data_IF_858543546303
#
_entry.id   IF_858543546303
#
_cell.length_a   1.000
_cell.length_b   1.000
_cell.length_c   1.000
_cell.angle_alpha   90.00
_cell.angle_beta   90.00
_cell.angle_gamma   90.00
#
_symmetry.space_group_name_H-M   'P 1'
#
loop_
_entity.id
_entity.type
_entity.pdbx_description
1 polymer ?
#
# COMPACT_ATOMS: atom_id res chain seq x y z
N UNK A 1 -0.70 5.57 -14.05
CA UNK A 1 0.55 4.77 -13.95
C UNK A 1 1.99 5.51 -13.90
N UNK A 2 1.90 5.89 -15.07
CA UNK A 2 3.17 7.19 -15.37
C UNK A 2 3.59 8.33 -14.02
N UNK A 3 2.43 8.98 -13.54
CA UNK A 3 2.91 9.84 -12.44
C UNK A 3 2.86 10.07 -10.72
N UNK A 4 2.98 8.11 -10.63
CA UNK A 4 2.97 8.14 -9.36
C UNK A 4 4.43 8.15 -8.86
N UNK A 5 5.56 8.02 -9.95
CA UNK A 5 7.47 8.13 -9.52
C UNK A 5 7.36 9.41 -9.09
N UNK A 6 6.27 10.40 -9.05
CA UNK A 6 5.87 11.81 -8.56
C UNK A 6 5.95 12.15 -6.93
N UNK A 7 5.14 11.02 -6.82
CA UNK A 7 4.64 11.10 -5.24
C UNK A 7 5.92 10.46 -3.99
N UNK A 8 7.06 11.20 -3.85
CA UNK A 8 7.72 11.33 -2.92
C UNK A 8 7.60 11.15 -1.27
N UNK A 9 6.47 11.46 -1.12
CA UNK A 9 6.12 11.29 0.20
C UNK A 9 5.14 9.73 0.53
N UNK A 10 6.13 9.12 1.27
CA UNK A 10 5.32 7.69 1.68
C UNK A 10 4.07 7.21 2.34
N UNK A 11 3.28 8.24 2.73
CA UNK A 11 2.09 8.12 3.11
C UNK A 11 0.86 8.18 1.84
N UNK A 12 1.41 9.53 1.03
CA UNK A 12 0.57 9.62 0.08
C UNK A 12 0.84 8.28 -1.38
N UNK A 13 2.07 8.24 -1.05
CA UNK A 13 2.27 6.71 -2.37
C UNK A 13 1.42 5.57 -1.76
N UNK A 14 1.50 5.23 -0.18
CA UNK A 14 0.82 4.18 -0.01
C UNK A 14 -0.77 4.50 0.01
N UNK A 15 -1.61 5.57 0.44
CA UNK A 15 -3.16 5.67 0.10
C UNK A 15 -3.42 5.56 -1.61
N UNK A 16 -1.91 6.15 -2.42
CA UNK A 16 -2.29 5.63 -3.81
C UNK A 16 -2.36 4.03 -4.18
N UNK A 17 -1.31 3.70 -3.44
CA UNK A 17 -1.49 2.04 -3.86
C UNK A 17 -2.94 1.69 -3.33
N UNK A 18 -3.10 1.59 -1.93
CA UNK A 18 -4.81 1.17 -1.51
C UNK A 18 -5.62 1.60 -2.49
N UNK A 19 -5.37 2.62 -3.08
CA UNK A 19 -6.52 3.19 -3.93
C UNK A 19 -6.73 2.63 -5.05
N UNK A 20 -5.43 2.05 -5.56
CA UNK A 20 -5.01 1.02 -7.23
C UNK A 20 -6.03 -0.08 -6.78
N UNK A 21 -4.95 -0.83 -5.71
CA UNK A 21 -5.60 -2.18 -5.25
C UNK A 21 -7.04 -2.51 -5.08
N UNK A 22 -7.83 -1.39 -4.50
CA UNK A 22 -8.76 -1.57 -4.70
C UNK A 22 -9.60 -1.78 -6.09
N UNK A 23 -9.04 -1.13 -7.26
CA UNK A 23 -9.70 -1.60 -8.26
C UNK A 23 -8.78 -3.15 -8.61
N UNK A 24 -7.96 -3.80 -8.56
CA UNK A 24 -7.72 -5.27 -8.67
C UNK A 24 -8.85 -5.93 -9.33
N UNK A 25 -9.61 -6.28 -7.98
CA UNK A 25 -11.38 -7.05 -7.73
C UNK A 25 -12.07 -6.54 -9.01
N UNK A 26 -12.10 -6.28 -10.13
CA UNK A 26 -13.23 -5.66 -11.19
C UNK A 26 -13.18 -6.48 -12.22
N UNK A 27 -14.25 -6.29 -13.15
CA UNK A 27 -14.16 -6.97 -14.44
C UNK A 27 -14.53 -6.11 -15.60
N UNK A 28 -13.21 -5.21 -15.39
CA UNK A 28 -13.34 -4.10 -16.21
C UNK A 28 -12.02 -4.22 -16.99
N UNK A 29 -12.28 -4.63 -18.29
CA UNK A 29 -11.52 -4.90 -19.48
C UNK A 29 -10.07 -4.12 -19.32
N UNK A 30 -10.27 -3.14 -19.32
CA UNK A 30 -9.23 -1.60 -19.54
C UNK A 30 -8.41 -1.96 -18.04
N UNK A 31 -8.81 -1.84 -16.76
CA UNK A 31 -8.44 -2.50 -15.56
C UNK A 31 -6.90 -4.16 -15.93
N UNK A 32 -8.06 -4.95 -16.48
CA UNK A 32 -7.51 -6.20 -16.22
C UNK A 32 -6.30 -6.25 -17.03
N UNK A 33 -6.33 -4.98 -18.54
CA UNK A 33 -5.13 -4.83 -19.35
C UNK A 33 -4.11 -4.11 -18.62
N UNK A 34 -4.37 -3.37 -17.44
CA UNK A 34 -3.50 -2.81 -16.89
C UNK A 34 -2.68 -3.45 -15.38
N UNK A 35 -3.79 -4.81 -15.35
CA UNK A 35 -3.22 -5.53 -14.06
C UNK A 35 -1.82 -5.40 -14.02
N UNK A 36 -0.92 -5.82 -14.72
CA UNK A 36 0.50 -6.27 -14.32
C UNK A 36 1.03 -4.92 -13.84
N UNK A 37 0.58 -3.48 -14.79
CA UNK A 37 1.26 -2.46 -13.87
C UNK A 37 0.40 -1.51 -12.63
N UNK A 38 -0.33 -2.53 -12.52
CA UNK A 38 -1.39 -2.00 -10.84
C UNK A 38 -0.43 -2.67 -10.14
N UNK A 39 -0.40 -4.36 -10.47
CA UNK A 39 0.68 -4.90 -9.70
C UNK A 39 1.94 -4.85 -9.27
N UNK A 40 2.61 -4.32 -10.30
CA UNK A 40 3.50 -3.43 -10.36
C UNK A 40 4.05 -2.39 -9.33
N UNK A 41 3.02 -1.59 -9.21
CA UNK A 41 2.82 -0.62 -7.93
C UNK A 41 2.57 -0.72 -6.78
N UNK A 42 1.88 -1.57 -6.81
CA UNK A 42 1.57 -2.34 -5.17
C UNK A 42 3.04 -2.81 -4.85
N UNK A 43 3.61 -3.68 -5.11
CA UNK A 43 4.95 -4.30 -5.47
C UNK A 43 6.01 -3.22 -4.74
N UNK A 44 6.31 -2.34 -5.86
CA UNK A 44 6.91 -0.94 -5.43
C UNK A 44 6.63 -0.02 -4.30
N UNK A 45 5.45 0.13 -3.94
CA UNK A 45 5.13 0.36 -3.12
C UNK A 45 5.19 -0.21 -1.74
N UNK A 46 4.88 -1.64 -1.61
CA UNK A 46 5.24 -2.33 -0.95
C UNK A 46 6.97 -1.98 -0.22
N UNK A 47 7.80 -2.27 -1.10
CA UNK A 47 9.22 -2.24 -0.95
C UNK A 47 9.71 -0.65 -0.11
N UNK A 48 8.67 0.27 -1.12
CA UNK A 48 9.24 1.97 -0.02
C UNK A 48 8.75 1.49 1.16
N UNK A 49 7.60 0.83 1.33
CA UNK A 49 7.02 1.05 3.18
C UNK A 49 7.99 0.09 4.04
N UNK A 50 8.15 -1.09 3.47
CA UNK A 50 8.80 -2.50 4.08
C UNK A 50 10.11 -1.97 4.89
N UNK A 51 10.32 -1.71 5.92
CA UNK A 51 11.95 -2.13 6.12
C UNK A 51 12.48 -3.51 6.39
N UNK A 52 13.72 -3.57 6.11
CA UNK A 52 14.36 -4.85 6.56
C UNK A 52 14.65 -4.44 8.08
N UNK A 53 13.62 -5.55 8.76
CA UNK A 53 14.66 -6.04 10.07
C UNK A 53 16.05 -6.39 10.51
N UNK A 54 16.67 -5.38 11.37
CA UNK A 54 17.96 -5.42 11.22
C UNK A 54 18.55 -6.85 12.09
N UNK A 55 17.68 -7.20 12.05
CA UNK A 55 18.09 -8.94 12.88
C UNK A 55 17.63 -10.24 11.71
N UNK A 56 17.16 -9.68 10.76
CA UNK A 56 16.97 -10.56 9.62
C UNK A 56 15.97 -11.14 9.44
N UNK A 57 14.88 -10.99 10.16
CA UNK A 57 13.78 -11.22 10.26
C UNK A 57 12.51 -10.74 10.12
N UNK A 58 11.84 -10.97 8.67
CA UNK A 58 10.42 -10.86 8.06
C UNK A 58 10.85 -9.24 7.84
N UNK A 59 9.79 -8.68 6.63
CA UNK A 59 9.83 -7.61 6.22
C UNK A 59 8.78 -6.96 7.34
N UNK A 60 8.88 -5.91 7.97
CA UNK A 60 7.94 -4.95 8.85
C UNK A 60 7.16 -3.71 7.69
N UNK A 61 6.16 -3.55 7.74
CA UNK A 61 5.78 -2.55 7.30
C UNK A 61 6.25 -1.87 8.45
N UNK A 62 6.97 -0.26 7.58
CA UNK A 62 6.78 0.96 8.46
C UNK A 62 5.38 1.06 8.82
N UNK A 63 4.63 1.47 10.27
CA UNK A 63 4.11 2.00 10.71
C UNK A 63 4.41 3.12 10.02
N UNK A 64 3.62 3.95 8.96
CA UNK A 64 3.86 5.41 8.54
C UNK A 64 2.64 6.10 9.48
N UNK A 65 3.08 6.41 10.64
CA UNK A 65 2.81 7.66 11.05
C UNK A 65 3.33 8.26 10.34
N UNK A 66 2.96 9.03 9.02
CA UNK A 66 2.99 9.70 8.52
C UNK A 66 3.33 11.18 10.10
N UNK A 67 4.28 11.77 9.67
CA UNK A 67 3.85 13.06 11.24
C UNK A 67 3.41 13.82 10.33
N UNK A 68 1.95 13.60 11.47
CA UNK A 68 1.02 14.33 11.21
C UNK A 68 2.13 15.49 11.41
N UNK A 69 2.11 16.61 10.54
CA UNK A 69 3.42 17.27 10.36
C UNK A 69 4.03 17.70 11.36
N UNK A 70 5.36 16.99 11.81
CA UNK A 70 6.04 18.19 12.92
C UNK A 70 5.88 19.39 12.21
N UNK A 71 4.69 20.22 12.67
CA UNK A 71 4.55 21.40 12.58
C UNK A 71 5.61 21.96 13.69
N UNK A 72 6.56 22.59 12.77
CA UNK A 72 8.03 23.22 13.67
C UNK A 72 6.93 24.26 14.54
N UNK A 73 6.85 23.67 15.67
CA UNK A 73 6.26 24.79 17.04
C UNK A 73 7.79 24.78 16.98
N UNK A 74 8.48 26.06 16.70
CA UNK A 74 9.49 26.98 17.23
C UNK A 74 9.12 26.38 18.97
N UNK A 75 10.27 26.31 19.96
CA UNK A 75 9.98 25.67 20.78
C UNK A 75 9.48 26.39 22.33
N UNK A 76 8.52 27.36 21.68
CA UNK A 76 7.87 28.23 22.50
C UNK A 76 6.10 28.51 21.81
N UNK A 77 5.60 28.08 22.94
CA UNK A 77 3.89 28.37 22.95
C UNK A 77 2.70 28.23 22.21
N UNK A 78 2.60 26.68 22.63
CA UNK A 78 0.85 26.99 22.96
C UNK A 78 0.47 25.13 23.51
N UNK A 79 -0.51 25.17 24.38
CA UNK A 79 -1.13 23.84 24.72
C UNK A 79 -2.00 23.54 23.27
N UNK A 80 -1.53 22.49 22.91
CA UNK A 80 -2.50 21.78 21.62
C UNK A 80 -3.96 22.47 21.94
N UNK A 81 -4.63 22.89 20.85
CA UNK A 81 -5.98 23.56 21.10
C UNK A 81 -6.98 21.82 21.18
N UNK A 82 -8.02 22.33 21.33
CA UNK A 82 -9.08 20.77 21.23
C UNK A 82 -9.17 20.33 19.60
N UNK A 83 -9.50 21.83 19.02
CA UNK A 83 -9.30 21.24 17.40
C UNK A 83 -8.05 20.75 16.58
N UNK A 84 -6.90 20.94 17.27
CA UNK A 84 -5.45 19.90 17.20
C UNK A 84 -5.73 18.51 17.64
N UNK A 85 -5.88 18.43 18.58
CA UNK A 85 -6.38 17.34 19.22
C UNK A 85 -7.74 16.34 18.25
N UNK A 86 -8.81 17.38 17.80
CA UNK A 86 -9.58 16.45 16.97
C UNK A 86 -9.35 16.21 15.86
N UNK A 87 -8.30 17.03 14.86
CA UNK A 87 -7.80 16.75 13.77
C UNK A 87 -6.54 15.66 13.90
N UNK A 88 -5.85 15.37 14.81
CA UNK A 88 -5.14 13.95 14.74
C UNK A 88 -5.75 13.22 15.31
N UNK A 89 -6.41 13.05 16.17
CA UNK A 89 -7.44 12.07 15.99
C UNK A 89 -8.29 11.17 14.22
N UNK A 90 -8.45 12.39 13.88
CA UNK A 90 -9.18 12.31 12.77
C UNK A 90 -8.19 11.62 11.89
N UNK A 91 -6.80 12.22 11.58
CA UNK A 91 -5.62 11.90 10.47
C UNK A 91 -5.52 10.40 11.41
N UNK A 92 -5.72 9.94 12.59
CA UNK A 92 -5.55 8.26 12.91
C UNK A 92 -6.58 7.62 12.19
N UNK A 93 -7.72 7.97 11.79
CA UNK A 93 -8.63 7.32 11.51
C UNK A 93 -8.53 7.17 9.77
N UNK A 94 -7.66 7.54 9.23
CA UNK A 94 -6.95 7.53 7.68
C UNK A 94 -6.52 6.21 7.55
N UNK A 95 -7.31 5.43 6.88
CA UNK A 95 -6.72 4.33 6.22
C UNK A 95 -4.99 3.54 5.99
N UNK A 96 -4.38 4.94 5.75
CA UNK A 96 -2.95 4.78 5.55
C UNK A 96 -2.27 4.38 6.73
N UNK A 97 -3.08 4.79 8.32
CA UNK A 97 -2.72 4.50 9.30
C UNK A 97 -3.11 2.97 9.97
N UNK A 98 -4.41 2.89 9.54
CA UNK A 98 -4.69 1.17 9.98
C UNK A 98 -5.19 0.70 9.10
N UNK A 99 -4.69 0.45 8.06
CA UNK A 99 -4.56 -0.53 7.19
C UNK A 99 -3.49 -1.14 6.72
N UNK A 100 -2.99 -2.36 6.48
CA UNK A 100 -1.23 -2.93 6.49
C UNK A 100 -1.64 -2.90 4.67
N UNK A 101 -0.49 -2.42 4.17
CA UNK A 101 -0.78 -2.36 2.60
C UNK A 101 -0.67 -4.18 2.33
N UNK A 102 0.64 -4.46 2.96
CA UNK A 102 0.87 -5.97 2.90
C UNK A 102 -0.27 -6.73 2.82
N UNK A 103 -1.44 -6.46 3.78
CA UNK A 103 -2.65 -7.51 4.22
C UNK A 103 -3.65 -7.18 3.10
N UNK A 104 -3.60 -5.68 2.66
CA UNK A 104 -5.05 -5.44 2.03
C UNK A 104 -4.43 -5.74 0.25
N UNK A 105 -3.30 -5.57 0.22
CA UNK A 105 -3.05 -5.94 -1.29
C UNK A 105 -3.16 -8.17 -1.47
N UNK A 106 -3.22 -8.35 -0.46
CA UNK A 106 -3.22 -9.68 -0.58
C UNK A 106 -5.06 -10.04 -0.37
N UNK A 107 -5.66 -9.20 0.19
CA UNK A 107 -7.51 -9.39 0.48
C UNK A 107 -7.77 -9.25 -1.37
N UNK A 108 -6.73 -8.19 -1.58
CA UNK A 108 -7.62 -8.35 -3.19
C UNK A 108 -7.09 -9.11 -4.52
N UNK A 109 -5.64 -9.72 -3.95
CA UNK A 109 -5.52 -10.08 -5.21
C UNK A 109 -6.44 -11.62 -4.87
N UNK A 110 -6.81 -12.05 -3.50
CA UNK A 110 -7.61 -13.19 -3.03
C UNK A 110 -8.67 -12.97 -3.63
N UNK A 111 -9.51 -11.63 -3.49
CA UNK A 111 -10.86 -11.43 -3.89
C UNK A 111 -10.94 -11.71 -5.42
N UNK A 112 -9.66 -11.17 -5.88
CA UNK A 112 -9.53 -11.27 -7.46
C UNK A 112 -9.66 -12.49 -7.74
N UNK A 113 -9.06 -13.40 -7.78
CA UNK A 113 -8.85 -14.85 -7.77
C UNK A 113 -9.95 -15.60 -7.51
N UNK A 114 -10.97 -15.19 -6.47
CA UNK A 114 -12.07 -15.81 -5.81
C UNK A 114 -12.93 -15.10 -7.43
N UNK A 115 -13.34 -14.33 -8.01
CA UNK A 115 -13.85 -13.23 -8.83
C UNK A 115 -13.93 -14.19 -10.00
N UNK A 116 -13.39 -14.35 -10.57
CA UNK A 116 -12.26 -14.90 -11.65
C UNK A 116 -12.59 -16.23 -11.40
N UNK A 117 -11.89 -17.06 -10.71
CA UNK A 117 -11.52 -18.62 -10.61
C UNK A 117 -9.68 -18.84 -10.83
N UNK A 118 -9.38 -19.54 -10.59
CA UNK A 118 -7.92 -19.76 -10.39
C UNK A 118 -6.98 -20.06 -11.77
N UNK A 119 -8.12 -20.63 -12.86
CA UNK A 119 -7.63 -20.51 -14.03
C UNK A 119 -7.26 -19.29 -14.57
N UNK A 120 -8.54 -17.96 -14.82
CA UNK A 120 -8.30 -17.26 -15.27
C UNK A 120 -7.32 -16.25 -14.56
N UNK A 121 -7.20 -16.23 -13.05
CA UNK A 121 -5.94 -15.55 -12.45
C UNK A 121 -4.74 -15.70 -12.74
N UNK A 122 -4.39 -16.94 -13.27
CA UNK A 122 -3.25 -17.89 -13.55
C UNK A 122 -2.96 -16.97 -14.54
N UNK A 123 -3.50 -16.91 -15.67
CA UNK A 123 -3.18 -16.67 -17.20
C UNK A 123 -2.78 -14.65 -17.12
N UNK A 124 -3.54 -14.24 -15.78
CA UNK A 124 -3.32 -12.88 -15.25
C UNK A 124 -2.28 -12.53 -14.68
N UNK A 125 -1.65 -13.81 -13.69
CA UNK A 125 -0.62 -13.66 -13.18
C UNK A 125 0.35 -13.91 -14.05
N UNK A 126 0.26 -14.36 -15.24
CA UNK A 126 1.38 -15.07 -16.31
C UNK A 126 1.99 -13.83 -17.07
N UNK A 127 1.06 -12.33 -17.22
CA UNK A 127 1.25 -10.99 -17.54
C UNK A 127 2.38 -10.21 -16.52
N UNK A 128 2.66 -10.55 -15.13
CA UNK A 128 3.00 -10.21 -14.67
C UNK A 128 4.33 -10.44 -14.71
N UNK A 129 5.84 -9.51 -13.58
CA UNK A 129 6.73 -9.81 -13.95
C UNK A 129 6.91 -10.94 -13.24
N UNK A 130 7.95 -11.99 -13.45
CA UNK A 130 7.89 -13.36 -12.52
C UNK A 130 8.95 -12.97 -10.97
N UNK A 131 9.63 -11.95 -11.19
CA UNK A 131 10.33 -11.40 -10.04
C UNK A 131 9.25 -10.80 -9.29
N UNK A 132 8.77 -9.77 -9.67
CA UNK A 132 7.87 -8.86 -9.07
C UNK A 132 6.64 -10.18 -8.00
N UNK A 133 6.57 -10.92 -9.11
CA UNK A 133 5.36 -12.26 -8.58
C UNK A 133 6.44 -13.13 -7.27
N UNK A 134 7.38 -13.37 -7.68
CA UNK A 134 8.29 -14.07 -6.67
C UNK A 134 8.22 -12.85 -5.18
N UNK A 135 8.68 -11.90 -5.52
CA UNK A 135 8.94 -10.50 -4.19
C UNK A 135 7.37 -10.36 -3.65
N UNK A 136 6.41 -10.44 -4.61
CA UNK A 136 5.02 -10.72 -3.85
C UNK A 136 4.51 -11.72 -3.07
N UNK A 137 4.69 -12.69 -3.28
CA UNK A 137 5.14 -14.56 -2.77
C UNK A 137 5.77 -14.28 -1.41
N UNK A 138 6.73 -13.85 -1.46
CA UNK A 138 8.07 -13.31 -0.38
C UNK A 138 7.02 -12.46 0.73
N UNK A 139 6.74 -11.62 0.38
CA UNK A 139 6.16 -10.38 1.46
C UNK A 139 4.44 -11.17 1.91
N UNK A 140 3.84 -12.09 0.88
CA UNK A 140 2.74 -12.99 1.18
C UNK A 140 2.83 -14.44 2.52
N UNK A 141 4.39 -14.47 2.15
CA UNK A 141 4.68 -15.51 3.18
C UNK A 141 5.26 -15.06 4.06
N UNK A 142 5.47 -13.62 4.27
CA UNK A 142 5.79 -12.73 5.99
C UNK A 142 4.28 -12.45 6.58
N UNK A 143 3.02 -12.24 5.89
CA UNK A 143 1.83 -12.16 6.76
C UNK A 143 1.81 -12.73 8.07
#
# INVERSE_FOLDING_TARGET
VDRMDNITQPGRRKLSALALASLLPTDNSIVQDRFCGLVNVCAEALHDIMMEDPDGGAYRESRLIMAVEEVHFGEELEQPTEQDKRKKLLAMKDPVHSTSLQQYVYDKLKAQQDFMGPQAFQVLMETVDPELTTQLQEFMSSL
#
